data_IF_489249994202
#
_entry.id   IF_489249994202
#
_cell.length_a   1.000
_cell.length_b   1.000
_cell.length_c   1.000
_cell.angle_alpha   90.00
_cell.angle_beta   90.00
_cell.angle_gamma   90.00
#
_symmetry.space_group_name_H-M   'P 1'
#
loop_
_entity.id
_entity.type
_entity.pdbx_description
1 polymer ?
#
# COMPACT_ATOMS: atom_id res chain seq x y z
N UNK A 1 20.27 -20.19 -15.84
CA UNK A 1 21.08 -18.90 -16.23
C UNK A 1 20.50 -18.95 -17.40
N UNK A 2 19.89 -17.71 -17.33
CA UNK A 2 19.62 -16.86 -18.74
C UNK A 2 18.50 -17.63 -19.84
N UNK A 3 17.62 -17.99 -19.43
CA UNK A 3 16.35 -18.50 -19.83
C UNK A 3 15.57 -17.35 -20.97
N UNK A 4 15.56 -16.15 -19.98
CA UNK A 4 14.74 -14.76 -20.08
C UNK A 4 15.76 -13.65 -20.62
N UNK A 5 16.40 -13.72 -21.61
CA UNK A 5 17.14 -12.58 -22.16
C UNK A 5 15.53 -11.76 -23.17
N UNK A 6 15.23 -10.72 -21.95
CA UNK A 6 14.45 -9.65 -22.56
C UNK A 6 14.71 -8.03 -21.92
N UNK A 7 14.02 -7.18 -22.06
CA UNK A 7 13.65 -6.01 -21.66
C UNK A 7 12.77 -6.10 -20.70
N UNK A 8 12.62 -5.88 -19.38
CA UNK A 8 11.32 -5.70 -18.44
C UNK A 8 11.20 -4.38 -17.57
N UNK A 9 10.04 -4.38 -17.40
CA UNK A 9 9.44 -3.29 -16.81
C UNK A 9 8.31 -3.49 -15.81
N UNK A 10 8.61 -3.18 -14.64
CA UNK A 10 7.89 -3.02 -13.38
C UNK A 10 7.04 -1.83 -13.12
N UNK A 11 5.94 -2.29 -13.06
CA UNK A 11 4.62 -1.05 -12.30
C UNK A 11 3.83 -1.23 -11.75
N UNK A 12 4.52 -0.44 -10.53
CA UNK A 12 2.83 0.00 -9.55
C UNK A 12 2.31 0.91 -9.21
N UNK A 13 1.71 0.64 -8.76
CA UNK A 13 0.31 1.38 -8.81
C UNK A 13 0.38 3.08 -8.31
N UNK A 14 1.19 3.23 -7.03
CA UNK A 14 1.76 4.66 -6.42
C UNK A 14 2.95 4.62 -6.57
N UNK A 15 3.24 6.50 -6.74
CA UNK A 15 4.95 7.26 -5.93
C UNK A 15 5.11 6.34 -4.76
N UNK A 16 4.20 6.32 -4.01
CA UNK A 16 4.91 6.17 -2.85
C UNK A 16 5.71 5.06 -2.79
N UNK A 17 4.85 3.65 -3.01
CA UNK A 17 5.22 2.39 -3.33
C UNK A 17 6.51 2.01 -4.29
N UNK A 18 6.83 3.04 -5.27
CA UNK A 18 7.94 2.96 -6.10
C UNK A 18 9.27 3.22 -5.26
N UNK A 19 8.64 4.72 -4.50
CA UNK A 19 9.86 5.24 -3.96
C UNK A 19 10.50 4.33 -2.57
N UNK A 20 9.13 3.83 -1.48
CA UNK A 20 9.59 2.43 -1.19
C UNK A 20 10.65 1.15 -1.20
N UNK A 21 10.24 0.48 -2.88
CA UNK A 21 11.29 0.11 -3.45
C UNK A 21 12.27 0.06 -3.96
N UNK A 22 12.73 1.94 -4.15
CA UNK A 22 13.82 1.97 -4.88
C UNK A 22 15.25 1.77 -3.71
N UNK A 23 14.80 1.40 -3.08
CA UNK A 23 16.13 0.99 -2.24
C UNK A 23 16.17 -0.52 -2.34
N UNK A 24 15.44 -1.01 -1.79
CA UNK A 24 15.77 -3.06 -2.09
C UNK A 24 15.88 -3.03 -3.88
N UNK A 25 15.52 -2.10 -4.37
CA UNK A 25 15.58 -2.55 -6.00
C UNK A 25 16.90 -2.07 -5.94
N UNK A 26 17.86 -1.43 -5.60
CA UNK A 26 18.96 -0.61 -5.65
C UNK A 26 20.11 -1.72 -4.98
N UNK A 27 19.76 -2.31 -3.75
CA UNK A 27 20.27 -3.52 -3.37
C UNK A 27 20.23 -5.09 -3.75
N UNK A 28 19.56 -5.41 -4.57
CA UNK A 28 19.47 -6.61 -5.56
C UNK A 28 20.14 -6.39 -6.78
N UNK A 29 20.23 -4.98 -7.05
CA UNK A 29 20.94 -4.68 -8.02
C UNK A 29 20.26 -4.62 -9.56
N UNK A 30 18.55 -4.43 -9.07
CA UNK A 30 17.87 -4.44 -10.77
C UNK A 30 17.59 -2.72 -10.64
N UNK A 31 17.85 -2.30 -12.01
CA UNK A 31 18.03 -1.00 -12.63
C UNK A 31 17.02 -0.58 -12.19
N UNK A 32 16.96 0.93 -11.39
CA UNK A 32 15.92 1.88 -11.15
C UNK A 32 14.91 1.95 -12.60
N UNK A 33 15.77 2.17 -13.42
CA UNK A 33 14.89 2.46 -15.14
C UNK A 33 13.53 1.35 -15.22
N UNK A 34 13.78 0.33 -14.86
CA UNK A 34 12.97 -0.78 -15.27
C UNK A 34 11.90 -0.86 -14.24
N UNK A 35 11.71 0.00 -13.14
CA UNK A 35 10.41 0.64 -11.88
C UNK A 35 10.07 1.37 -12.08
N UNK A 36 8.31 2.33 -12.68
CA UNK A 36 8.14 2.66 -12.87
C UNK A 36 6.57 2.86 -11.99
N UNK A 37 5.78 4.31 -11.84
CA UNK A 37 4.57 3.88 -11.51
C UNK A 37 3.57 4.28 -12.72
N UNK A 38 2.31 3.63 -12.58
CA UNK A 38 1.63 4.09 -13.74
C UNK A 38 1.63 5.13 -14.00
N UNK A 39 1.15 6.41 -13.67
CA UNK A 39 0.96 7.90 -13.91
C UNK A 39 2.21 8.22 -14.62
N UNK A 40 3.15 8.13 -13.83
CA UNK A 40 4.41 8.53 -14.87
C UNK A 40 4.73 7.77 -16.19
N UNK A 41 4.86 6.66 -16.23
CA UNK A 41 5.17 5.83 -17.34
C UNK A 41 3.47 5.96 -18.23
N UNK A 42 2.61 6.18 -17.76
CA UNK A 42 1.58 6.95 -19.06
C UNK A 42 1.92 7.86 -19.64
N UNK A 43 2.06 9.05 -18.30
CA UNK A 43 1.90 10.68 -18.79
C UNK A 43 3.29 11.17 -19.35
N UNK A 44 4.39 10.78 -18.90
CA UNK A 44 5.47 11.27 -18.55
C UNK A 44 6.43 10.17 -19.83
N UNK A 45 6.46 9.04 -19.48
CA UNK A 45 7.44 8.37 -20.27
C UNK A 45 6.73 8.04 -21.35
N UNK A 46 5.45 7.99 -21.70
CA UNK A 46 5.02 7.84 -23.40
C UNK A 46 4.68 6.75 -23.20
N UNK A 47 4.25 5.57 -22.22
CA UNK A 47 3.62 3.99 -22.12
C UNK A 47 4.61 3.33 -23.25
N UNK A 48 6.01 3.16 -22.61
CA UNK A 48 7.45 2.70 -23.51
C UNK A 48 6.75 0.81 -23.09
N UNK A 49 7.16 0.03 -24.18
CA UNK A 49 7.45 -1.33 -24.34
C UNK A 49 8.38 -1.70 -24.01
N UNK A 50 8.12 -3.06 -22.86
CA UNK A 50 8.68 -4.31 -22.89
C UNK A 50 9.11 -5.74 -23.35
N UNK A 51 9.98 -6.50 -23.00
CA UNK A 51 9.11 -7.78 -23.75
C UNK A 51 8.44 -8.67 -22.65
N UNK A 52 8.55 -7.90 -21.40
CA UNK A 52 7.91 -8.37 -19.82
C UNK A 52 7.60 -7.08 -19.42
N UNK A 53 6.30 -7.37 -18.78
CA UNK A 53 5.33 -6.27 -18.11
C UNK A 53 5.02 -6.57 -17.11
N UNK A 54 5.39 -6.49 -16.02
CA UNK A 54 4.74 -6.80 -15.00
C UNK A 54 3.72 -5.77 -13.99
N UNK A 55 2.48 -6.30 -13.48
CA UNK A 55 2.03 -5.18 -13.10
C UNK A 55 1.74 -5.67 -11.56
N UNK A 56 2.10 -5.03 -10.44
CA UNK A 56 1.28 -5.37 -9.04
C UNK A 56 0.25 -4.58 -8.86
N UNK A 57 -0.70 -4.64 -7.92
CA UNK A 57 -1.59 -4.25 -7.64
C UNK A 57 -2.79 -4.10 -9.09
N UNK A 58 -2.86 -5.53 -9.30
CA UNK A 58 -3.78 -5.17 -10.81
C UNK A 58 -5.09 -4.91 -10.74
N UNK A 59 -5.80 -5.17 -9.36
CA UNK A 59 -7.02 -4.74 -9.14
C UNK A 59 -7.51 -3.10 -9.15
N UNK A 60 -6.26 -2.35 -8.73
CA UNK A 60 -6.50 -0.67 -8.98
C UNK A 60 -7.01 -0.12 -10.35
N UNK A 61 -6.73 -1.15 -11.34
CA UNK A 61 -6.69 -0.26 -12.61
C UNK A 61 -7.90 -0.66 -13.45
N UNK A 62 -8.42 0.26 -14.33
CA UNK A 62 -9.05 0.01 -15.27
C UNK A 62 -9.42 -1.03 -16.24
N UNK A 63 -10.10 -1.67 -16.94
CA UNK A 63 -9.72 -2.39 -17.88
C UNK A 63 -9.10 -1.68 -18.81
N UNK A 64 -9.37 -0.30 -19.32
CA UNK A 64 -8.56 0.00 -20.44
C UNK A 64 -7.02 -0.26 -20.20
N UNK A 65 -6.81 0.55 -18.51
CA UNK A 65 -5.23 0.43 -18.34
C UNK A 65 -4.43 -0.98 -18.44
N UNK A 66 -5.10 -2.33 -18.28
CA UNK A 66 -4.66 -3.75 -18.52
C UNK A 66 -4.64 -4.19 -19.54
N UNK A 67 -5.28 -3.51 -20.96
CA UNK A 67 -5.60 -3.79 -21.88
C UNK A 67 -4.26 -2.86 -22.65
N UNK A 68 -3.96 -1.53 -22.26
CA UNK A 68 -3.02 -0.68 -22.64
C UNK A 68 -1.77 -1.45 -21.73
N UNK A 69 -1.29 -1.98 -20.63
CA UNK A 69 -0.38 -2.49 -20.79
C UNK A 69 -0.44 -3.93 -21.67
N UNK A 70 -1.13 -4.90 -21.54
CA UNK A 70 -1.34 -5.85 -22.60
C UNK A 70 -0.63 -5.67 -23.77
N UNK A 71 -0.88 -4.52 -24.51
CA UNK A 71 -0.71 -3.98 -25.76
C UNK A 71 0.72 -3.41 -25.89
N UNK A 72 1.30 -3.37 -24.85
CA UNK A 72 2.96 -2.37 -24.72
C UNK A 72 4.44 -4.05 -24.40
N UNK A 73 3.23 -4.96 -24.14
CA UNK A 73 4.18 -6.04 -23.66
C UNK A 73 4.26 -6.97 -24.79
N UNK A 74 5.42 -6.83 -24.90
CA UNK A 74 5.74 -7.85 -26.62
C UNK A 74 6.09 -9.02 -26.59
N UNK A 75 6.37 -9.96 -24.88
CA UNK A 75 5.79 -11.29 -25.26
C UNK A 75 5.36 -11.71 -23.91
N UNK A 76 5.35 -11.21 -22.88
CA UNK A 76 4.13 -11.60 -21.90
C UNK A 76 4.26 -10.00 -20.99
N UNK A 77 2.36 -10.40 -20.07
CA UNK A 77 2.16 -9.37 -19.28
C UNK A 77 1.67 -10.31 -18.01
N UNK A 78 2.51 -10.02 -17.21
CA UNK A 78 2.18 -10.56 -15.84
C UNK A 78 1.55 -9.91 -14.84
N UNK A 79 0.53 -9.89 -14.31
CA UNK A 79 -0.82 -9.26 -13.76
C UNK A 79 -0.36 -9.99 -11.84
N UNK A 80 -0.33 -9.17 -10.60
CA UNK A 80 -0.58 -9.18 -9.37
C UNK A 80 -1.63 -8.74 -8.96
N UNK A 81 -2.17 -9.18 -8.20
CA UNK A 81 -3.29 -8.60 -7.56
C UNK A 81 -4.33 -9.45 -6.43
N UNK A 82 -4.91 -8.63 -6.07
CA UNK A 82 -5.38 -9.47 -4.46
C UNK A 82 -6.78 -8.47 -5.00
N UNK A 83 -8.47 -9.47 -5.02
CA UNK A 83 -9.79 -8.51 -5.21
C UNK A 83 -10.08 -7.90 -3.32
N UNK A 84 -9.58 -8.74 -2.85
CA UNK A 84 -9.89 -8.10 -1.18
C UNK A 84 -8.96 -7.02 -0.70
N UNK A 85 -8.26 -6.91 -1.03
CA UNK A 85 -7.50 -5.57 -0.77
C UNK A 85 -7.85 -4.35 -1.91
N UNK A 86 -9.08 -4.23 -2.68
CA UNK A 86 -9.35 -3.06 -3.66
C UNK A 86 -9.75 -2.29 -3.21
N UNK A 87 -9.45 -0.98 -2.87
CA UNK A 87 -9.65 0.73 -1.93
C UNK A 87 -10.08 1.49 -3.03
N UNK A 88 -10.06 0.77 -4.21
CA UNK A 88 -10.81 2.02 -5.36
C UNK A 88 -11.45 1.33 -6.00
N UNK A 89 -13.05 1.89 -6.20
CA UNK A 89 -13.82 1.13 -7.48
C UNK A 89 -13.82 2.34 -8.50
N UNK A 90 -13.88 3.28 -8.17
CA UNK A 90 -13.70 4.24 -9.28
C UNK A 90 -12.14 4.87 -9.56
N UNK A 91 -11.26 5.25 -10.55
CA UNK A 91 -10.21 6.32 -10.40
C UNK A 91 -9.92 7.05 -11.94
N UNK A 92 -10.26 8.74 -11.36
CA UNK A 92 -10.31 9.31 -12.61
C UNK A 92 -11.60 8.91 -13.75
N UNK A 93 -13.01 8.95 -12.96
CA UNK A 93 -13.78 8.24 -13.84
C UNK A 93 -13.94 7.17 -14.53
N UNK A 94 -12.94 6.23 -14.13
CA UNK A 94 -12.68 4.72 -14.79
C UNK A 94 -13.03 3.78 -13.79
N UNK A 95 -13.95 2.95 -14.06
CA UNK A 95 -14.00 1.69 -13.05
C UNK A 95 -12.61 0.95 -13.04
N UNK A 96 -12.39 0.69 -11.46
CA UNK A 96 -11.52 -0.15 -11.60
C UNK A 96 -11.93 -2.11 -11.55
N UNK A 97 -11.19 -2.63 -11.92
CA UNK A 97 -11.28 -4.22 -12.44
C UNK A 97 -10.81 -5.37 -11.35
N UNK A 98 -11.98 -6.36 -10.49
CA UNK A 98 -11.23 -6.97 -9.63
C UNK A 98 -10.51 -8.27 -10.50
N UNK A 99 -9.78 -9.05 -9.90
CA UNK A 99 -8.76 -10.07 -10.49
C UNK A 99 -9.71 -11.05 -11.37
N UNK A 100 -10.95 -11.13 -10.60
CA UNK A 100 -11.61 -12.14 -11.21
C UNK A 100 -12.26 -11.57 -12.84
N UNK A 101 -12.49 -10.20 -12.94
CA UNK A 101 -12.86 -9.47 -13.86
C UNK A 101 -11.59 -9.67 -15.19
N UNK A 102 -10.68 -9.63 -14.23
CA UNK A 102 -9.58 -9.51 -15.64
C UNK A 102 -9.24 -10.94 -15.84
N UNK A 103 -9.08 -11.99 -15.31
CA UNK A 103 -9.18 -13.06 -15.65
C UNK A 103 -10.24 -13.56 -16.74
N UNK A 104 -11.69 -13.22 -16.34
CA UNK A 104 -12.23 -13.13 -17.89
C UNK A 104 -12.09 -12.14 -19.05
N UNK A 105 -11.75 -11.41 -19.35
CA UNK A 105 -11.61 -10.69 -20.41
C UNK A 105 -10.37 -11.05 -20.82
N UNK A 106 -9.46 -11.31 -20.13
CA UNK A 106 -7.95 -11.66 -21.20
C UNK A 106 -8.00 -13.03 -20.75
N UNK A 107 -8.56 -13.92 -20.36
CA UNK A 107 -8.54 -15.27 -20.02
C UNK A 107 -7.15 -16.01 -20.35
N UNK A 108 -6.27 -14.96 -19.11
CA UNK A 108 -5.22 -15.41 -18.80
C UNK A 108 -5.03 -17.15 -17.44
N UNK A 109 -4.01 -17.85 -17.80
CA UNK A 109 -4.19 -19.00 -16.56
C UNK A 109 -3.59 -18.11 -15.14
N UNK A 110 -4.78 -18.56 -14.50
CA UNK A 110 -4.24 -18.16 -12.64
C UNK A 110 -3.71 -19.08 -12.16
N UNK A 111 -2.71 -18.47 -11.37
CA UNK A 111 -2.01 -19.39 -10.01
C UNK A 111 -2.67 -18.23 -8.92
N UNK A 112 -2.88 -19.17 -7.61
CA UNK A 112 -3.53 -18.40 -6.81
C UNK A 112 -2.52 -18.83 -5.60
N UNK A 113 -1.93 -17.85 -4.59
CA UNK A 113 -1.09 -17.64 -3.65
C UNK A 113 -2.03 -17.93 -2.53
N UNK A 114 -1.97 -19.15 -1.38
CA UNK A 114 -3.28 -19.01 -0.26
C UNK A 114 -2.66 -19.21 0.57
N UNK A 115 -0.80 -19.00 0.72
CA UNK A 115 -0.32 -19.05 1.97
C UNK A 115 -0.14 -17.59 2.42
N UNK A 116 -0.19 -16.79 3.54
CA UNK A 116 0.35 -15.43 4.08
C UNK A 116 1.31 -15.62 4.91
N UNK A 117 2.39 -15.39 4.50
CA UNK A 117 3.84 -15.52 5.08
C UNK A 117 3.87 -14.16 5.83
N UNK A 118 3.56 -12.99 5.55
CA UNK A 118 3.46 -11.59 5.83
C UNK A 118 2.44 -11.17 7.28
N UNK A 119 1.43 -11.26 7.11
CA UNK A 119 0.66 -10.82 8.10
C UNK A 119 0.95 -12.21 9.64
N UNK A 120 0.42 -11.81 10.41
CA UNK A 120 0.82 -12.47 11.96
C UNK A 120 -0.63 -13.15 12.13
N UNK A 121 -0.78 -14.31 12.57
CA UNK A 121 -2.21 -14.62 13.07
C UNK A 121 -3.19 -13.85 13.68
N UNK A 122 -2.41 -13.36 14.87
CA UNK A 122 -2.95 -12.28 15.87
C UNK A 122 -3.28 -11.28 15.51
N UNK A 123 -2.76 -10.67 14.25
CA UNK A 123 -3.58 -9.39 13.63
C UNK A 123 -4.25 -9.82 12.80
N UNK A 124 -4.08 -11.10 12.12
CA UNK A 124 -5.41 -11.42 10.44
C UNK A 124 -6.41 -11.38 11.94
N UNK A 125 -6.45 -12.15 12.92
CA UNK A 125 -7.74 -12.70 13.67
C UNK A 125 -8.19 -10.59 14.49
N UNK A 126 -7.95 -9.88 14.42
CA UNK A 126 -8.49 -8.75 14.52
C UNK A 126 -9.05 -8.26 12.85
N UNK A 127 -8.44 -8.16 12.36
CA UNK A 127 -8.27 -7.82 10.71
C UNK A 127 -9.74 -8.67 10.08
N UNK A 128 -9.61 -9.63 10.50
CA UNK A 128 -10.84 -10.63 9.59
C UNK A 128 -12.31 -10.03 10.05
N UNK A 129 -12.59 -9.28 10.52
CA UNK A 129 -13.31 -9.03 11.62
C UNK A 129 -13.86 -7.55 10.65
N UNK A 130 -13.07 -7.09 10.17
CA UNK A 130 -13.36 -5.70 9.33
C UNK A 130 -13.48 -6.15 8.34
N UNK A 131 -13.50 -7.22 7.35
CA UNK A 131 -13.88 -7.78 6.21
C UNK A 131 -14.97 -8.18 6.31
N UNK A 132 -15.79 -8.08 5.27
CA UNK A 132 -17.76 -8.23 4.95
C UNK A 132 -17.21 -9.84 4.25
N UNK A 133 -16.46 -9.94 3.90
CA UNK A 133 -16.16 -11.60 3.39
C UNK A 133 -15.88 -12.27 4.63
N UNK A 134 -16.20 -13.51 4.54
CA UNK A 134 -15.90 -14.56 5.51
C UNK A 134 -14.68 -14.96 5.18
N UNK A 135 -13.61 -14.16 5.10
CA UNK A 135 -12.08 -15.05 4.77
C UNK A 135 -11.04 -15.83 6.27
N UNK A 136 -11.08 -16.79 5.98
CA UNK A 136 -10.31 -17.24 6.57
C UNK A 136 -8.80 -16.99 7.00
N UNK A 137 -8.38 -15.86 6.68
CA UNK A 137 -7.63 -15.06 6.79
C UNK A 137 -6.65 -15.35 7.80
N UNK A 138 -6.87 -15.62 8.95
CA UNK A 138 -5.93 -16.28 10.08
C UNK A 138 -5.25 -18.01 9.96
N UNK A 139 -6.31 -18.56 9.43
CA UNK A 139 -5.92 -19.85 8.72
C UNK A 139 -5.02 -19.64 7.87
N UNK A 140 -4.75 -18.79 6.93
CA UNK A 140 -3.79 -18.88 5.94
C UNK A 140 -2.22 -18.21 6.15
N UNK A 141 -2.41 -17.18 7.44
CA UNK A 141 -1.02 -17.20 8.00
C UNK A 141 -0.22 -18.14 8.52
N UNK A 142 0.95 -17.97 8.50
CA UNK A 142 2.20 -18.98 8.59
C UNK A 142 2.37 -18.49 10.04
N UNK A 143 2.43 -17.23 10.29
CA UNK A 143 3.20 -16.46 11.21
C UNK A 143 2.49 -16.27 12.93
N UNK A 144 2.66 -16.86 13.70
CA UNK A 144 2.05 -16.52 14.71
C UNK A 144 1.84 -15.03 15.65
N UNK A 145 3.01 -14.43 15.01
CA UNK A 145 2.94 -13.09 15.55
C UNK A 145 3.87 -12.58 16.99
N UNK A 146 4.37 -11.65 17.36
CA UNK A 146 5.04 -11.63 18.78
C UNK A 146 3.82 -10.76 20.28
N UNK A 147 3.26 -9.71 19.30
CA UNK A 147 2.34 -8.95 20.07
C UNK A 147 1.15 -9.17 19.54
N UNK A 148 -0.33 -8.78 20.12
CA UNK A 148 -1.48 -8.80 19.75
C UNK A 148 -1.67 -6.96 20.03
N UNK A 149 -2.71 -6.63 18.64
CA UNK A 149 -3.21 -5.25 18.73
C UNK A 149 -3.75 -5.42 19.79
N UNK A 150 -3.78 -3.84 19.67
CA UNK A 150 -4.04 -3.12 20.82
C UNK A 150 -4.91 -1.71 20.78
N UNK A 151 -6.51 -2.13 21.50
CA UNK A 151 -7.23 -0.78 20.95
C UNK A 151 -7.82 -0.57 22.25
N UNK A 152 -7.32 1.18 22.29
CA UNK A 152 -6.96 1.52 23.68
C UNK A 152 -7.58 2.94 23.09
N UNK A 153 -8.75 3.58 23.69
CA UNK A 153 -9.46 4.33 24.34
C UNK A 153 -9.31 5.63 25.01
N UNK A 154 -8.78 6.76 24.24
CA UNK A 154 -8.24 8.15 24.91
C UNK A 154 -9.93 9.05 24.81
N UNK A 155 -9.37 10.00 25.75
CA UNK A 155 -10.61 11.41 26.13
C UNK A 155 -10.78 12.45 24.90
N UNK A 156 -9.78 12.44 24.38
CA UNK A 156 -9.10 13.41 23.02
C UNK A 156 -8.20 12.99 22.16
N UNK A 157 -8.11 13.64 21.33
CA UNK A 157 -6.95 13.92 20.42
C UNK A 157 -5.32 13.87 20.91
N UNK A 158 -5.50 14.86 21.80
CA UNK A 158 -4.10 15.56 21.98
C UNK A 158 -3.49 13.90 23.12
N UNK A 159 -3.83 13.67 23.51
CA UNK A 159 -3.92 12.16 24.52
C UNK A 159 -3.39 11.27 24.11
N UNK A 160 -3.63 10.91 22.58
CA UNK A 160 -3.46 9.76 22.00
C UNK A 160 -2.10 10.15 21.27
N UNK A 161 -2.24 11.14 20.61
CA UNK A 161 -0.41 11.75 19.86
C UNK A 161 0.76 11.92 21.55
N UNK A 162 -0.07 12.49 22.47
CA UNK A 162 0.81 12.33 23.13
C UNK A 162 1.47 10.76 23.92
N UNK A 163 0.54 9.69 23.50
CA UNK A 163 0.57 8.48 23.87
C UNK A 163 1.39 7.36 22.70
N UNK A 164 1.15 8.19 21.57
CA UNK A 164 2.21 7.41 20.37
C UNK A 164 3.17 8.49 20.50
N UNK A 165 3.88 9.38 20.88
CA UNK A 165 5.16 9.82 20.76
C UNK A 165 5.80 8.82 22.08
N UNK A 166 5.35 9.00 23.33
CA UNK A 166 5.64 8.13 24.60
C UNK A 166 6.09 6.77 24.05
N UNK A 167 5.02 6.36 23.70
CA UNK A 167 5.57 4.70 23.29
C UNK A 167 6.60 4.54 21.90
N UNK A 168 6.70 5.79 21.21
CA UNK A 168 7.89 5.64 20.01
C UNK A 168 9.15 5.94 20.82
N UNK A 169 9.46 7.12 21.63
CA UNK A 169 10.67 7.30 22.34
C UNK A 169 10.97 6.78 23.42
N UNK A 170 10.39 6.08 24.50
CA UNK A 170 10.68 5.13 25.36
C UNK A 170 10.49 3.58 24.74
N UNK A 171 10.40 2.86 24.00
CA UNK A 171 10.60 2.18 23.12
C UNK A 171 11.66 1.86 21.86
N UNK A 172 12.21 3.45 21.77
CA UNK A 172 13.01 3.01 20.72
C UNK A 172 12.47 2.28 19.61
N UNK A 173 11.19 2.88 18.85
CA UNK A 173 10.78 1.95 17.83
C UNK A 173 11.31 2.67 16.92
N UNK A 174 11.34 1.65 15.73
CA UNK A 174 12.08 1.95 14.64
C UNK A 174 11.06 1.61 13.36
N UNK A 175 11.25 1.72 11.88
CA UNK A 175 10.66 0.92 11.25
C UNK A 175 8.62 1.79 11.61
N UNK A 176 7.98 2.76 12.03
CA UNK A 176 6.71 3.07 12.16
C UNK A 176 6.08 3.94 11.46
N UNK A 177 4.73 3.31 10.69
CA UNK A 177 3.70 3.95 10.26
C UNK A 177 2.51 4.53 11.07
N UNK A 178 2.66 5.70 11.12
CA UNK A 178 1.18 6.35 11.57
C UNK A 178 0.53 6.62 10.66
N UNK A 179 -0.65 6.11 10.76
CA UNK A 179 -1.62 5.97 9.35
C UNK A 179 -3.29 6.89 9.84
N UNK A 180 -3.98 7.45 9.40
CA UNK A 180 -4.54 8.28 8.62
C UNK A 180 -5.90 8.19 7.70
N UNK A 181 -7.01 8.51 8.22
CA UNK A 181 -7.73 8.72 7.00
C UNK A 181 -7.76 9.69 5.80
N UNK A 182 -7.54 10.87 6.38
CA UNK A 182 -7.71 11.96 5.65
C UNK A 182 -6.23 12.81 5.93
N UNK A 183 -5.98 13.55 4.68
CA UNK A 183 -5.02 14.39 4.58
C UNK A 183 -4.66 15.60 5.94
N UNK A 184 -6.11 16.22 6.02
CA UNK A 184 -5.63 17.31 6.85
C UNK A 184 -5.39 16.61 8.59
N UNK A 185 -6.24 15.41 8.69
CA UNK A 185 -5.51 14.37 10.06
C UNK A 185 -4.14 14.13 10.15
N UNK A 186 -3.23 13.84 9.02
CA UNK A 186 -2.24 13.74 8.74
C UNK A 186 -1.73 15.24 8.99
N UNK A 187 -1.86 16.27 8.42
CA UNK A 187 -0.80 17.44 8.37
C UNK A 187 -1.35 17.94 9.85
N UNK A 188 -2.31 17.73 10.72
CA UNK A 188 -2.52 17.87 11.93
C UNK A 188 -1.39 17.34 13.10
N UNK A 189 -1.88 16.28 12.66
CA UNK A 189 -0.77 15.52 13.48
C UNK A 189 0.84 15.95 13.47
N UNK A 190 1.34 15.85 12.10
CA UNK A 190 2.49 16.22 11.92
C UNK A 190 2.70 17.74 12.47
N UNK A 191 2.08 18.37 12.16
CA UNK A 191 2.30 20.25 12.96
C UNK A 191 2.56 19.54 15.12
N UNK A 192 1.46 18.80 15.17
CA UNK A 192 1.73 18.20 16.02
C UNK A 192 3.27 17.70 17.21
N UNK A 193 3.55 16.66 16.32
CA UNK A 193 4.79 15.82 16.97
C UNK A 193 5.55 16.82 16.84
N UNK A 194 6.05 17.80 15.20
CA UNK A 194 6.83 18.37 14.82
C UNK A 194 6.90 19.65 16.34
N UNK A 195 5.80 19.97 16.71
CA UNK A 195 5.87 20.76 18.25
C UNK A 195 6.67 20.53 19.44
N UNK A 196 6.19 19.16 19.30
CA UNK A 196 6.76 18.28 20.46
C UNK A 196 8.10 17.60 20.31
N UNK A 197 8.43 18.26 19.37
CA UNK A 197 10.16 18.03 19.02
C UNK A 197 10.27 16.41 18.54
N UNK A 198 9.76 15.72 17.86
CA UNK A 198 9.42 14.83 17.14
C UNK A 198 9.51 14.47 15.88
N UNK A 199 10.74 14.22 15.26
CA UNK A 199 10.98 14.04 13.61
C UNK A 199 10.27 13.06 13.33
N UNK A 200 9.55 13.79 12.18
CA UNK A 200 8.07 12.40 11.56
C UNK A 200 8.86 13.12 10.22
N UNK A 201 8.10 11.89 8.82
CA UNK A 201 7.97 12.73 7.63
C UNK A 201 6.14 12.52 7.63
N UNK A 202 6.06 13.22 6.80
CA UNK A 202 4.48 13.07 6.54
C UNK A 202 4.09 13.10 5.39
N UNK A 203 3.29 12.46 4.15
CA UNK A 203 2.43 12.78 3.25
C UNK A 203 1.03 12.99 3.12
N UNK A 204 0.77 14.39 2.94
CA UNK A 204 -0.88 14.94 3.14
C UNK A 204 -0.97 15.83 1.78
N UNK A 205 -0.17 16.05 0.62
CA UNK A 205 0.11 16.83 -0.52
C UNK A 205 0.82 15.80 -1.74
N UNK A 206 0.44 16.39 -2.67
CA UNK A 206 0.36 15.29 -3.93
C UNK A 206 1.89 16.10 -4.48
N UNK A 207 3.02 16.53 -3.63
CA UNK A 207 4.35 16.75 -3.98
C UNK A 207 5.13 16.34 -3.16
N UNK A 208 4.50 15.84 -1.81
CA UNK A 208 5.45 15.66 -0.56
C UNK A 208 5.88 13.75 -1.09
N UNK A 209 6.95 13.53 -0.69
CA UNK A 209 7.58 12.38 -0.78
C UNK A 209 7.85 12.11 0.28
N UNK A 210 8.01 11.05 0.81
CA UNK A 210 8.33 10.14 1.86
C UNK A 210 10.17 9.22 1.68
N UNK A 211 11.11 10.01 2.79
CA UNK A 211 12.37 9.23 2.88
C UNK A 211 12.31 7.62 3.51
N UNK A 212 12.21 6.95 2.86
CA UNK A 212 11.95 5.41 3.64
C UNK A 212 13.63 5.03 3.71
N UNK A 213 14.79 5.93 3.40
CA UNK A 213 15.74 5.49 4.28
C UNK A 213 16.68 6.25 5.12
N UNK A 214 15.39 7.09 5.91
CA UNK A 214 15.16 7.18 7.29
C UNK A 214 14.31 6.57 8.38
N UNK A 215 14.80 6.47 9.55
CA UNK A 215 13.84 5.86 10.74
C UNK A 215 13.05 6.51 11.18
N UNK A 216 12.99 7.73 10.54
CA UNK A 216 11.99 8.66 11.12
C UNK A 216 10.33 7.78 11.17
N UNK A 217 9.25 8.35 11.88
CA UNK A 217 8.33 7.62 11.76
C UNK A 217 7.46 7.92 10.17
N UNK A 218 6.82 7.32 9.48
CA UNK A 218 5.98 7.90 8.83
C UNK A 218 4.50 8.23 8.49
N UNK A 219 3.83 9.36 8.63
CA UNK A 219 2.54 9.81 8.38
C UNK A 219 2.26 9.95 7.23
N UNK A 220 0.91 9.06 7.02
CA UNK A 220 0.42 9.08 6.02
C UNK A 220 -1.37 8.39 5.62
N UNK A 221 -2.23 8.65 4.84
CA UNK A 221 -3.27 7.94 4.48
C UNK A 221 -3.10 7.10 4.11
N UNK A 222 -4.48 6.37 4.52
CA UNK A 222 -4.26 4.42 4.16
C UNK A 222 -4.31 4.20 2.99
N UNK A 223 -4.86 5.45 2.25
CA UNK A 223 -4.28 5.24 0.55
C UNK A 223 -3.04 5.79 0.04
N UNK A 224 -2.08 6.14 0.86
CA UNK A 224 -1.06 6.25 1.10
C UNK A 224 -0.60 5.17 0.95
N UNK A 225 -0.65 4.54 2.07
CA UNK A 225 0.34 3.42 2.64
C UNK A 225 0.07 1.97 1.93
N UNK A 226 -0.72 2.16 1.20
CA UNK A 226 -1.42 0.80 0.17
C UNK A 226 0.30 0.00 -0.28
N UNK A 227 0.22 -0.83 0.07
CA UNK A 227 1.48 -1.86 -0.80
C UNK A 227 2.66 -1.12 0.36
N UNK A 228 3.18 -0.47 1.48
CA UNK A 228 3.81 -0.56 2.40
C UNK A 228 3.37 -1.31 3.45
N UNK A 229 5.14 -1.54 4.20
CA UNK A 229 4.90 -2.72 5.40
C UNK A 229 5.57 -1.16 6.12
N UNK A 230 5.27 -1.68 7.69
CA UNK A 230 5.72 -1.12 8.68
C UNK A 230 5.98 -2.08 9.78
N UNK A 231 6.69 -2.83 10.83
CA UNK A 231 6.95 -3.60 12.06
C UNK A 231 6.11 -2.94 13.14
N UNK A 232 6.05 -1.31 13.16
CA UNK A 232 4.49 -1.26 14.35
C UNK A 232 3.78 -0.01 13.42
N UNK A 233 2.47 0.25 13.73
CA UNK A 233 1.48 0.39 13.27
C UNK A 233 0.52 0.82 13.97
N UNK A 234 0.33 2.75 14.06
CA UNK A 234 -0.47 3.22 15.39
C UNK A 234 -1.57 3.94 13.68
N UNK A 235 -2.51 3.59 14.42
CA UNK A 235 -4.15 3.76 13.74
C UNK A 235 -5.09 5.21 14.48
N UNK A 236 -4.64 5.99 14.67
CA UNK A 236 -5.12 7.00 15.28
C UNK A 236 -6.47 7.37 14.77
N UNK A 237 -7.27 8.48 15.56
CA UNK A 237 -8.28 9.01 15.43
C UNK A 237 -9.24 8.08 15.06
N UNK A 238 -9.48 7.05 15.37
CA UNK A 238 -10.49 5.70 14.56
C UNK A 238 -11.61 5.60 15.66
N UNK A 239 -12.36 6.45 14.75
CA UNK A 239 -13.99 6.64 16.03
C UNK A 239 -15.05 5.99 14.36
N UNK A 240 -15.82 5.16 15.08
CA UNK A 240 -17.11 4.95 14.77
C UNK A 240 -17.75 5.83 14.64
N UNK A 241 -17.50 6.37 13.49
CA UNK A 241 -18.40 7.89 13.05
C UNK A 241 -19.83 7.02 12.38
N UNK A 242 -20.96 7.15 12.74
CA UNK A 242 -22.13 6.40 12.11
C UNK A 242 -22.24 6.66 10.22
N UNK A 243 -22.07 6.26 9.63
CA UNK A 243 -22.28 6.65 8.58
C UNK A 243 -23.04 7.15 7.49
N UNK A 244 -23.89 7.08 8.22
CA UNK A 244 -25.71 8.08 7.73
C UNK A 244 -25.52 9.05 7.20
N UNK A 245 -24.28 10.18 6.93
CA UNK A 245 -23.97 11.12 6.76
C UNK A 245 -23.02 11.31 5.67
N UNK A 246 -22.14 10.52 5.35
CA UNK A 246 -21.32 10.93 4.26
C UNK A 246 -21.35 9.75 3.30
N UNK A 247 -20.88 10.41 2.10
CA UNK A 247 -21.04 9.48 0.40
C UNK A 247 -19.91 8.52 1.07
N UNK A 248 -20.21 6.93 1.04
CA UNK A 248 -19.06 5.78 0.31
C UNK A 248 -18.10 6.68 -0.47
N UNK A 249 -16.33 6.26 -0.18
CA UNK A 249 -15.84 6.86 -1.33
C UNK A 249 -15.93 6.03 -2.52
#
# INVERSE_FOLDING_TARGET
QDEHKGTYLYIVFTKALMQYMADGISQVGIPQRNVDYHWHWQNRAGCPSADYIIVDEAQDFSKEDIELFRSKAKKALLLYGDSAQQLYTFIKDKQTVSMEDIQYFTKFPVEQLVFNHRLPKKIARLAQYLNSESDELEERCTEEGVEKPKIIKYNNITEQYDAIISLIQNKNMEDVGILFRHNDEVERAYEYFKNHGVNVEAKYGQFMDLDFSSDNPKMMTYHSSKGLQFEHVFIPECTVEDDANRNPL
#
